data_IF_864021116256
#
_entry.id   IF_864021116256
#
_cell.length_a   1.000
_cell.length_b   1.000
_cell.length_c   1.000
_cell.angle_alpha   90.00
_cell.angle_beta   90.00
_cell.angle_gamma   90.00
#
_symmetry.space_group_name_H-M   'P 1'
#
loop_
_entity.id
_entity.type
_entity.pdbx_description
1 polymer ?
#
# COMPACT_ATOMS: atom_id res chain seq x y z
N UNK A 1 -41.58 17.41 -4.44
CA UNK A 1 -41.98 16.22 -3.57
C UNK A 1 -40.71 15.38 -3.88
N UNK A 2 -39.48 15.38 -2.97
CA UNK A 2 -38.21 14.97 -2.90
C UNK A 2 -38.34 13.67 -2.02
N UNK A 3 -38.50 12.57 -2.26
CA UNK A 3 -39.24 11.35 -1.49
C UNK A 3 -37.40 10.76 -1.56
N UNK A 4 -36.75 11.28 -0.36
CA UNK A 4 -35.78 10.11 0.33
C UNK A 4 -35.88 8.81 0.62
N UNK A 5 -35.57 7.85 -0.03
CA UNK A 5 -35.81 6.81 0.56
C UNK A 5 -35.20 6.35 1.80
N UNK A 6 -34.85 6.12 3.05
CA UNK A 6 -34.17 6.05 3.99
C UNK A 6 -34.11 4.44 3.95
N UNK A 7 -33.00 3.59 3.63
CA UNK A 7 -33.02 2.28 3.65
C UNK A 7 -33.03 1.75 4.94
N UNK A 8 -34.16 0.34 4.95
CA UNK A 8 -34.01 0.15 6.82
C UNK A 8 -32.43 -0.47 6.87
N UNK A 9 -32.46 -0.95 8.14
CA UNK A 9 -31.29 -1.20 9.02
C UNK A 9 -30.92 -2.45 8.20
N UNK A 10 -32.34 -3.08 8.36
CA UNK A 10 -31.82 -4.84 8.02
C UNK A 10 -30.99 -5.03 5.94
N UNK A 11 -31.88 -3.87 5.55
CA UNK A 11 -31.19 -3.48 4.16
C UNK A 11 -29.58 -3.14 4.07
N UNK A 12 -29.21 -2.28 4.96
CA UNK A 12 -27.68 -2.00 5.06
C UNK A 12 -26.91 -2.85 5.36
N UNK A 13 -27.48 -3.65 6.46
CA UNK A 13 -26.35 -4.80 7.55
C UNK A 13 -26.59 -6.04 5.67
N UNK A 14 -27.17 -6.32 5.34
CA UNK A 14 -27.08 -7.58 4.08
C UNK A 14 -26.31 -6.82 2.99
N UNK A 15 -26.34 -5.52 2.58
CA UNK A 15 -26.21 -4.78 1.54
C UNK A 15 -23.71 -5.19 2.12
N UNK A 16 -23.41 -4.50 3.64
CA UNK A 16 -22.55 -4.74 3.96
C UNK A 16 -22.20 -6.30 4.21
N UNK A 17 -22.92 -7.03 4.01
CA UNK A 17 -22.28 -8.37 4.77
C UNK A 17 -22.37 -9.23 3.28
N UNK A 18 -22.82 -8.66 2.01
CA UNK A 18 -22.42 -9.19 0.70
C UNK A 18 -21.55 -8.21 0.02
N UNK A 19 -20.70 -7.15 0.39
CA UNK A 19 -19.55 -6.19 0.06
C UNK A 19 -18.76 -7.05 1.01
N UNK A 20 -18.28 -7.46 1.93
CA UNK A 20 -17.48 -8.44 2.56
C UNK A 20 -17.38 -9.55 1.78
N UNK A 21 -18.57 -10.20 2.12
CA UNK A 21 -18.15 -11.70 0.90
C UNK A 21 -17.64 -12.12 -0.56
N UNK A 22 -18.26 -10.24 -0.78
CA UNK A 22 -17.51 -10.88 -2.32
C UNK A 22 -15.75 -10.42 -2.12
N UNK A 23 -15.00 -8.95 -1.42
CA UNK A 23 -14.01 -8.99 -0.55
C UNK A 23 -12.96 -10.22 -0.47
N UNK A 24 -13.92 -10.58 0.68
CA UNK A 24 -13.06 -11.84 0.99
C UNK A 24 -12.80 -13.17 -0.02
N UNK A 25 -14.34 -13.19 -1.21
CA UNK A 25 -14.04 -14.11 -1.85
C UNK A 25 -13.28 -14.13 -2.78
N UNK A 26 -12.92 -12.68 -3.29
CA UNK A 26 -11.89 -11.71 -4.54
C UNK A 26 -10.32 -12.54 -3.84
N UNK A 27 -10.55 -11.97 -2.18
CA UNK A 27 -8.88 -12.04 -2.03
C UNK A 27 -8.37 -14.18 -1.45
N UNK A 28 -9.38 -14.89 -1.46
CA UNK A 28 -8.98 -15.81 -1.28
C UNK A 28 -8.92 -16.64 -2.87
N UNK A 29 -9.71 -16.27 -3.62
CA UNK A 29 -9.14 -16.64 -4.76
C UNK A 29 -8.09 -15.84 -5.62
N UNK A 30 -7.42 -15.06 -5.18
CA UNK A 30 -6.06 -14.46 -5.77
C UNK A 30 -5.09 -15.11 -5.14
N UNK A 31 -5.35 -15.48 -3.73
CA UNK A 31 -4.67 -16.54 -3.57
C UNK A 31 -4.39 -18.18 -3.51
N UNK A 32 -5.44 -18.64 -4.12
CA UNK A 32 -5.81 -19.87 -4.39
C UNK A 32 -5.09 -20.27 -6.05
N UNK A 33 -5.85 -19.24 -6.79
CA UNK A 33 -5.74 -19.47 -8.27
C UNK A 33 -4.72 -18.59 -9.02
N UNK A 34 -3.88 -17.74 -8.14
CA UNK A 34 -3.44 -16.53 -8.84
C UNK A 34 -4.06 -14.99 -9.45
N UNK A 35 -3.81 -13.77 -10.10
CA UNK A 35 -4.43 -13.04 -10.58
C UNK A 35 -4.78 -13.47 -11.80
N UNK A 36 -3.96 -13.73 -12.85
CA UNK A 36 -4.27 -13.99 -14.00
C UNK A 36 -5.06 -15.22 -14.45
N UNK A 37 -5.63 -15.86 -13.19
CA UNK A 37 -6.82 -16.74 -13.30
C UNK A 37 -8.25 -16.05 -12.62
N UNK A 38 -7.81 -15.19 -11.98
CA UNK A 38 -8.86 -14.61 -11.18
C UNK A 38 -10.01 -13.76 -12.37
N UNK A 39 -11.02 -13.66 -12.01
CA UNK A 39 -12.33 -13.29 -12.96
C UNK A 39 -13.24 -12.80 -12.20
N UNK A 40 -13.92 -11.69 -12.63
CA UNK A 40 -15.62 -10.97 -11.96
C UNK A 40 -16.68 -12.16 -11.37
N UNK A 41 -16.46 -13.28 -12.97
CA UNK A 41 -17.21 -14.38 -12.39
C UNK A 41 -17.43 -15.06 -11.89
N UNK A 42 -15.68 -15.58 -11.69
CA UNK A 42 -15.10 -16.47 -10.36
C UNK A 42 -15.80 -16.32 -8.92
N UNK A 43 -15.35 -14.76 -8.88
CA UNK A 43 -15.55 -14.29 -7.92
C UNK A 43 -16.66 -14.19 -6.68
N UNK A 44 -18.01 -13.58 -8.03
CA UNK A 44 -19.39 -13.95 -7.98
C UNK A 44 -20.02 -15.28 -7.95
N UNK A 45 -18.87 -16.42 -8.11
CA UNK A 45 -19.61 -17.61 -8.04
C UNK A 45 -19.34 -18.06 -6.80
N UNK A 46 -18.21 -17.63 -6.28
CA UNK A 46 -17.66 -17.54 -4.69
C UNK A 46 -18.18 -16.71 -3.66
N UNK A 47 -18.55 -15.85 -4.00
CA UNK A 47 -19.35 -14.53 -3.11
C UNK A 47 -20.88 -15.34 -3.16
N UNK A 48 -21.04 -16.57 -4.36
CA UNK A 48 -22.72 -16.53 -3.90
C UNK A 48 -23.80 -15.08 -4.50
N UNK A 49 -23.02 -14.29 -5.17
CA UNK A 49 -23.75 -13.26 -6.19
C UNK A 49 -23.92 -12.88 -7.68
N UNK A 50 -24.46 -12.29 -7.99
CA UNK A 50 -24.52 -12.08 -9.66
C UNK A 50 -23.69 -11.26 -9.66
N UNK A 51 -23.04 -11.58 -10.95
CA UNK A 51 -21.98 -10.59 -11.79
C UNK A 51 -22.89 -8.67 -11.39
N UNK A 52 -23.74 -8.63 -11.53
CA UNK A 52 -24.29 -7.09 -11.69
C UNK A 52 -24.43 -6.50 -10.25
N UNK A 53 -24.38 -7.17 -9.12
CA UNK A 53 -23.58 -7.07 -7.92
C UNK A 53 -22.37 -6.51 -7.68
N UNK A 54 -21.43 -6.81 -8.40
CA UNK A 54 -20.23 -6.93 -7.74
C UNK A 54 -19.87 -5.27 -8.84
N UNK A 55 -20.67 -5.14 -10.01
CA UNK A 55 -20.53 -3.73 -11.02
C UNK A 55 -21.31 -2.64 -10.52
N UNK A 56 -21.87 -2.94 -9.98
CA UNK A 56 -22.63 -1.59 -8.76
C UNK A 56 -21.68 -0.77 -7.75
N UNK A 57 -20.59 -1.94 -7.25
CA UNK A 57 -19.99 -1.12 -6.14
C UNK A 57 -18.35 -0.96 -6.86
N UNK A 58 -18.04 -1.92 -7.76
CA UNK A 58 -16.47 -1.80 -8.13
C UNK A 58 -16.36 -1.72 -9.71
N UNK A 59 -16.14 -0.54 -10.30
CA UNK A 59 -16.51 -0.78 -12.08
C UNK A 59 -14.98 -1.61 -12.57
N UNK A 60 -14.22 -2.03 -12.13
CA UNK A 60 -13.56 -3.42 -12.63
C UNK A 60 -12.61 -4.16 -11.71
N UNK A 61 -11.76 -5.29 -11.75
CA UNK A 61 -11.64 -6.16 -11.02
C UNK A 61 -10.25 -5.54 -10.37
N UNK A 62 -9.78 -5.00 -10.36
CA UNK A 62 -8.71 -3.70 -9.87
C UNK A 62 -9.03 -3.40 -8.77
N UNK A 63 -10.44 -2.79 -9.03
CA UNK A 63 -10.94 -2.02 -7.76
C UNK A 63 -11.61 -2.99 -6.81
N UNK A 64 -11.97 -4.11 -7.17
CA UNK A 64 -12.55 -5.31 -5.79
C UNK A 64 -10.95 -5.58 -5.44
N UNK A 65 -9.92 -6.23 -6.14
CA UNK A 65 -9.24 -6.64 -5.25
C UNK A 65 -8.25 -5.36 -4.32
N UNK A 66 -8.07 -3.95 -4.85
CA UNK A 66 -8.24 -2.80 -3.87
C UNK A 66 -8.99 -3.04 -2.71
N UNK A 67 -10.08 -2.89 -3.21
CA UNK A 67 -10.82 -2.64 -1.91
C UNK A 67 -10.62 -4.22 -0.31
N UNK A 68 -10.51 -5.47 -1.33
CA UNK A 68 -10.25 -6.31 -0.35
C UNK A 68 -8.85 -6.39 0.12
N UNK A 69 -8.16 -5.81 -0.26
CA UNK A 69 -6.56 -5.19 0.19
C UNK A 69 -6.61 -4.49 1.32
N UNK A 70 -7.34 -3.03 0.97
CA UNK A 70 -7.98 -2.59 2.24
C UNK A 70 -8.12 -2.98 2.93
N UNK A 71 -9.51 -3.90 2.95
CA UNK A 71 -10.39 -4.53 4.39
C UNK A 71 -8.87 -5.43 5.01
N UNK A 72 -8.08 -5.99 4.26
CA UNK A 72 -6.52 -7.03 5.33
C UNK A 72 -6.27 -6.18 5.98
N UNK A 73 -6.06 -4.80 5.26
CA UNK A 73 -5.01 -3.70 5.95
C UNK A 73 -5.76 -2.97 7.28
N UNK A 74 -6.85 -3.02 6.85
CA UNK A 74 -7.88 -2.51 8.43
C UNK A 74 -7.70 -2.98 9.67
N UNK A 75 -7.76 -4.19 9.28
CA UNK A 75 -7.36 -4.97 10.91
C UNK A 75 -6.08 -4.49 11.82
N UNK A 76 -5.12 -3.34 11.40
CA UNK A 76 -4.23 -2.82 11.93
C UNK A 76 -4.90 -1.74 12.37
N UNK A 77 -5.91 -1.50 13.62
CA UNK A 77 -5.93 -0.32 14.46
C UNK A 77 -6.06 1.38 13.55
N UNK A 78 -6.76 1.66 12.60
CA UNK A 78 -7.27 2.64 12.46
C UNK A 78 -6.61 3.86 12.60
N UNK A 79 -5.54 4.01 12.21
CA UNK A 79 -4.05 5.42 12.63
C UNK A 79 -3.43 5.20 11.75
N UNK A 80 -3.24 6.09 10.88
CA UNK A 80 -1.97 5.66 9.39
C UNK A 80 -0.36 5.42 10.46
N UNK A 81 -0.35 4.19 10.39
CA UNK A 81 1.26 3.94 10.79
C UNK A 81 2.41 5.03 11.11
N UNK A 82 2.52 5.44 11.92
CA UNK A 82 3.23 6.45 12.60
C UNK A 82 4.75 5.63 12.60
N UNK A 83 5.60 6.68 12.49
CA UNK A 83 7.21 6.00 11.65
C UNK A 83 7.63 6.17 13.25
N UNK A 84 8.26 5.42 13.63
CA UNK A 84 9.08 5.78 15.11
C UNK A 84 10.46 6.97 14.83
N UNK A 85 10.21 8.04 16.09
CA UNK A 85 10.74 9.24 16.25
C UNK A 85 11.43 9.17 17.40
N UNK A 86 12.98 8.50 17.19
CA UNK A 86 13.22 7.88 18.93
C UNK A 86 14.97 8.88 19.02
N UNK A 87 14.79 10.11 18.03
CA UNK A 87 15.77 11.15 18.11
C UNK A 87 17.22 10.53 17.44
N UNK A 88 17.29 9.18 16.61
CA UNK A 88 17.83 8.48 15.70
C UNK A 88 17.31 8.37 14.52
N UNK A 89 17.77 9.37 13.35
CA UNK A 89 17.10 8.95 12.28
C UNK A 89 17.49 7.66 11.52
N UNK A 90 18.53 7.41 11.78
CA UNK A 90 19.19 6.28 10.61
C UNK A 90 18.90 5.16 11.09
N UNK A 91 18.48 5.00 12.53
CA UNK A 91 17.92 3.99 13.17
C UNK A 91 16.25 3.77 12.98
N UNK A 92 15.75 4.76 12.94
CA UNK A 92 14.35 4.54 12.63
C UNK A 92 14.29 4.11 11.45
N UNK A 93 14.76 4.72 10.22
CA UNK A 93 14.83 4.31 8.91
C UNK A 93 14.64 3.19 8.73
N UNK A 94 16.07 2.25 9.51
CA UNK A 94 16.68 1.01 8.92
C UNK A 94 15.25 0.46 9.65
N UNK A 95 14.78 0.39 10.95
CA UNK A 95 13.86 -0.24 11.60
C UNK A 95 12.61 -0.52 10.64
N UNK A 96 12.12 0.77 9.81
CA UNK A 96 11.12 0.73 9.07
C UNK A 96 11.16 -0.26 8.03
N UNK A 97 12.25 0.13 7.03
CA UNK A 97 12.58 -0.23 5.98
C UNK A 97 12.64 -2.14 5.90
N UNK A 98 13.14 -2.11 7.06
CA UNK A 98 13.21 -3.87 7.15
C UNK A 98 12.06 -4.43 7.60
N UNK A 99 10.67 -3.62 7.76
CA UNK A 99 10.19 -4.03 8.07
C UNK A 99 9.12 -4.04 7.06
N UNK A 100 9.12 -2.85 6.14
CA UNK A 100 8.93 -3.33 4.86
C UNK A 100 9.14 -4.53 3.96
N UNK A 101 10.94 -4.65 3.83
CA UNK A 101 11.31 -5.46 3.47
C UNK A 101 10.10 -7.25 3.98
N UNK A 102 10.12 -6.65 5.27
CA UNK A 102 9.69 -8.24 5.96
C UNK A 102 8.15 -8.25 5.15
N UNK A 103 7.40 -7.58 5.02
CA UNK A 103 6.01 -6.99 4.74
C UNK A 103 5.97 -7.61 3.21
N UNK A 104 6.96 -6.83 2.21
CA UNK A 104 6.38 -7.19 0.74
C UNK A 104 7.18 -8.72 0.10
N UNK A 105 7.88 -9.36 1.41
CA UNK A 105 8.62 -10.71 1.22
C UNK A 105 7.25 -11.63 1.91
N UNK A 106 6.82 -11.02 2.69
CA UNK A 106 5.26 -12.17 3.26
C UNK A 106 4.04 -12.67 1.80
N UNK A 107 4.32 -14.05 1.69
CA UNK A 107 3.50 -14.20 0.60
C UNK A 107 2.27 -14.39 1.03
N UNK A 108 1.44 -13.28 1.77
CA UNK A 108 0.22 -13.14 2.48
C UNK A 108 -0.38 -11.74 1.61
N UNK A 109 1.36 -10.90 1.18
CA UNK A 109 0.87 -9.25 0.78
C UNK A 109 1.77 -9.32 -1.04
N UNK A 110 2.40 -10.50 -0.98
CA UNK A 110 3.61 -10.21 -2.07
C UNK A 110 2.59 -10.52 -3.81
N UNK A 111 1.72 -11.43 -3.70
CA UNK A 111 0.78 -11.88 -4.91
C UNK A 111 -0.40 -10.73 -5.26
N UNK A 112 -1.01 -10.24 -4.15
CA UNK A 112 -1.88 -9.37 -4.00
C UNK A 112 -1.58 -7.84 -4.69
N UNK A 113 -0.34 -7.43 -3.95
CA UNK A 113 0.02 -6.23 -4.09
C UNK A 113 0.54 -5.95 -5.90
N UNK A 114 1.36 -6.66 -6.15
CA UNK A 114 1.94 -7.11 -7.81
C UNK A 114 0.40 -7.20 -8.54
N UNK A 115 -0.38 -8.10 -8.51
CA UNK A 115 -1.52 -7.83 -9.03
C UNK A 115 -2.35 -6.36 -9.18
N UNK A 116 -2.32 -5.89 -7.90
CA UNK A 116 -2.53 -4.36 -7.42
C UNK A 116 -1.75 -3.49 -8.37
N UNK A 117 -0.76 -3.12 -8.53
CA UNK A 117 0.51 -2.35 -9.21
C UNK A 117 0.24 -2.69 -10.80
N UNK A 118 0.02 -3.95 -11.14
CA UNK A 118 -0.25 -4.34 -12.77
C UNK A 118 -1.54 -3.40 -13.07
N UNK A 119 -2.66 -3.72 -11.90
CA UNK A 119 -4.01 -2.97 -12.36
C UNK A 119 -4.06 -1.21 -12.03
N UNK A 120 -3.35 -0.59 -11.16
CA UNK A 120 -3.33 0.78 -11.27
C UNK A 120 -2.13 1.15 -12.68
N UNK A 121 -1.12 0.47 -13.17
CA UNK A 121 -0.29 0.67 -14.67
C UNK A 121 -1.42 1.37 -15.25
N UNK A 122 -2.52 0.41 -15.55
CA UNK A 122 -3.52 0.57 -16.64
C UNK A 122 -5.06 1.29 -16.76
N UNK A 123 -5.20 1.81 -15.14
CA UNK A 123 -6.49 2.18 -14.78
C UNK A 123 -6.62 3.58 -14.29
N UNK A 124 -6.59 4.31 -14.60
CA UNK A 124 -6.22 5.85 -14.11
C UNK A 124 -7.31 6.14 -12.66
N UNK A 125 -8.61 5.51 -12.91
CA UNK A 125 -9.47 5.51 -11.84
C UNK A 125 -9.03 4.96 -10.89
N UNK A 126 -8.69 3.89 -10.85
CA UNK A 126 -8.22 3.35 -10.07
C UNK A 126 -6.35 3.79 -9.27
N UNK A 127 -6.07 4.30 -10.08
CA UNK A 127 -4.72 4.74 -9.95
C UNK A 127 -5.11 6.45 -9.25
N UNK A 128 -5.81 6.63 -8.99
CA UNK A 128 -6.72 7.50 -8.25
C UNK A 128 -6.87 7.41 -6.80
N UNK A 129 -7.62 6.28 -6.82
CA UNK A 129 -8.10 6.06 -5.43
C UNK A 129 -7.38 5.04 -4.88
N UNK A 130 -5.96 4.53 -5.07
CA UNK A 130 -4.63 4.26 -4.40
C UNK A 130 -4.39 5.75 -4.10
N UNK A 131 -3.90 6.51 -4.57
CA UNK A 131 -3.05 7.85 -4.76
C UNK A 131 -4.16 8.37 -3.14
N UNK A 132 -4.98 8.61 -3.18
CA UNK A 132 -6.36 8.65 -1.97
C UNK A 132 -6.39 8.25 -1.35
N UNK A 133 -6.22 7.09 -1.17
CA UNK A 133 -6.96 6.56 -0.03
C UNK A 133 -5.87 5.49 0.76
N UNK A 134 -4.42 5.30 -0.10
CA UNK A 134 -3.48 4.19 0.53
C UNK A 134 -2.03 4.94 0.08
N UNK A 135 -1.79 5.13 -0.60
CA UNK A 135 -0.32 6.46 -0.85
C UNK A 135 -0.27 7.13 -0.14
N UNK A 136 -1.28 8.21 -0.92
CA UNK A 136 -1.08 9.87 0.29
C UNK A 136 -0.96 9.66 1.45
N UNK A 137 -1.79 8.74 2.45
CA UNK A 137 -1.84 8.66 3.66
C UNK A 137 -0.20 8.30 4.43
N UNK A 138 0.04 7.36 4.03
CA UNK A 138 1.37 6.48 4.04
C UNK A 138 2.61 7.68 3.45
N UNK A 139 2.52 8.40 2.66
CA UNK A 139 3.50 9.38 2.27
C UNK A 139 3.19 10.31 3.09
N UNK A 140 2.29 11.17 3.60
CA UNK A 140 1.95 11.79 4.76
C UNK A 140 2.74 11.71 5.83
N UNK A 141 2.56 10.25 6.31
CA UNK A 141 3.07 9.61 7.71
C UNK A 141 4.77 9.85 7.39
N UNK A 142 5.49 8.96 6.36
CA UNK A 142 6.53 9.21 6.09
C UNK A 142 7.38 10.98 6.08
N UNK A 143 6.40 11.89 5.48
CA UNK A 143 6.83 13.18 5.05
C UNK A 143 6.78 14.06 6.81
N UNK A 144 5.78 13.31 7.69
CA UNK A 144 5.68 14.14 9.03
C UNK A 144 6.84 13.20 9.40
N UNK A 145 7.52 12.38 9.56
CA UNK A 145 8.64 11.92 10.40
C UNK A 145 10.00 12.22 9.44
N UNK A 146 10.37 13.11 8.55
CA UNK A 146 11.29 13.68 7.77
C UNK A 146 11.47 14.95 8.32
N UNK A 147 10.34 15.45 8.35
CA UNK A 147 9.76 17.03 8.43
C UNK A 147 10.40 17.13 10.22
N UNK A 148 9.92 16.17 10.96
CA UNK A 148 10.59 16.02 12.36
C UNK A 148 12.40 16.12 12.40
N UNK A 149 13.01 15.07 11.76
CA UNK A 149 14.04 15.00 11.49
C UNK A 149 14.56 16.87 10.90
N UNK A 150 14.02 17.04 10.03
CA UNK A 150 14.71 18.36 9.78
C UNK A 150 14.55 19.65 10.89
N UNK A 151 13.22 19.34 11.90
CA UNK A 151 13.33 20.78 12.82
C UNK A 151 14.44 19.97 13.76
N UNK A 152 14.87 18.53 13.90
CA UNK A 152 15.64 18.17 14.59
C UNK A 152 17.91 18.67 14.11
N UNK A 153 17.54 19.06 12.96
CA UNK A 153 18.81 19.50 12.50
C UNK A 153 19.35 18.13 11.74
N UNK A 154 18.59 16.87 11.73
CA UNK A 154 19.11 15.56 11.52
C UNK A 154 19.30 15.80 9.74
N UNK A 155 18.66 16.28 9.03
CA UNK A 155 18.19 16.83 7.55
C UNK A 155 18.36 18.46 7.17
N UNK A 156 18.72 18.42 5.99
CA UNK A 156 18.93 19.91 5.43
C UNK A 156 17.58 20.29 5.76
N UNK A 157 17.73 21.66 6.19
CA UNK A 157 15.91 21.97 5.95
C UNK A 157 15.42 22.69 4.88
N UNK A 158 16.05 22.52 3.73
CA UNK A 158 15.66 22.93 2.52
C UNK A 158 15.60 21.27 1.39
N UNK A 159 15.32 20.58 2.13
CA UNK A 159 15.37 18.82 1.48
C UNK A 159 13.76 18.70 1.18
N UNK A 160 13.59 18.84 -0.24
CA UNK A 160 12.57 17.90 -0.90
C UNK A 160 12.09 16.90 -0.13
N UNK A 161 10.67 17.19 0.54
CA UNK A 161 10.54 15.56 1.29
C UNK A 161 10.17 14.63 0.40
N UNK A 162 9.21 15.27 -0.49
CA UNK A 162 8.60 14.45 -1.48
C UNK A 162 9.71 13.19 -2.55
N UNK A 163 10.45 14.15 -2.97
CA UNK A 163 11.40 13.68 -3.16
C UNK A 163 12.19 12.48 -2.25
N UNK A 164 12.79 13.23 -1.10
CA UNK A 164 13.42 12.13 -0.19
C UNK A 164 12.48 11.05 0.05
N UNK A 165 11.22 10.83 0.37
CA UNK A 165 10.28 9.82 0.42
C UNK A 165 10.41 9.04 -0.85
N UNK A 166 10.37 9.31 -2.32
CA UNK A 166 10.75 8.43 -3.39
C UNK A 166 11.32 7.34 -3.45
N UNK A 167 12.94 8.51 -2.78
CA UNK A 167 14.23 8.28 -3.08
C UNK A 167 14.73 6.89 -1.76
N UNK A 168 13.67 6.93 -0.80
CA UNK A 168 14.24 6.21 0.59
C UNK A 168 13.29 4.74 0.12
N UNK A 169 12.17 4.92 -0.03
CA UNK A 169 11.19 3.70 -0.84
C UNK A 169 11.58 3.16 -1.77
N UNK A 170 11.71 4.07 -2.81
CA UNK A 170 11.49 3.57 -4.15
C UNK A 170 12.47 2.13 -4.28
N UNK A 171 14.00 2.33 -4.18
CA UNK A 171 14.26 1.57 -4.60
C UNK A 171 13.93 -0.17 -4.16
N UNK A 172 13.32 -0.17 -2.47
CA UNK A 172 12.90 -1.36 -2.31
C UNK A 172 11.58 -1.60 -3.28
N UNK A 173 10.56 -0.45 -3.40
CA UNK A 173 9.19 -1.27 -4.47
C UNK A 173 10.15 -1.44 -5.46
N UNK A 174 10.52 -0.70 -6.35
CA UNK A 174 11.10 -1.09 -7.43
C UNK A 174 11.95 -2.49 -7.24
N UNK A 175 12.97 -2.88 -6.71
CA UNK A 175 13.73 -4.05 -6.67
C UNK A 175 12.26 -5.07 -6.44
N UNK A 176 11.61 -5.14 -5.54
CA UNK A 176 10.55 -5.98 -5.33
C UNK A 176 9.43 -6.19 -6.51
N UNK A 177 9.04 -5.11 -7.36
CA UNK A 177 8.12 -5.25 -8.40
C UNK A 177 8.65 -5.77 -9.85
N UNK A 178 10.03 -5.50 -9.72
CA UNK A 178 11.28 -5.98 -11.25
C UNK A 178 11.65 -7.04 -10.80
N UNK A 179 11.57 -7.50 -9.26
CA UNK A 179 12.62 -8.52 -9.13
C UNK A 179 13.96 -8.66 -9.55
N UNK A 180 14.55 -7.19 -9.36
CA UNK A 180 15.60 -6.90 -9.94
C UNK A 180 16.69 -7.33 -9.17
N UNK A 181 16.72 -7.94 -7.85
CA UNK A 181 17.77 -8.43 -7.15
C UNK A 181 16.72 -8.77 -5.99
N UNK A 182 18.05 -9.63 -4.88
CA UNK A 182 17.06 -10.23 -3.58
C UNK A 182 16.72 -8.93 -2.79
N UNK A 183 15.54 -8.88 -2.20
CA UNK A 183 14.96 -7.64 -1.19
C UNK A 183 15.16 -8.43 0.18
N UNK A 184 16.50 -8.26 0.47
CA UNK A 184 17.04 -8.39 2.01
C UNK A 184 16.89 -7.59 3.19
N UNK A 185 17.29 -7.57 4.32
CA UNK A 185 17.02 -6.96 5.47
C UNK A 185 18.61 -5.63 4.82
N UNK A 186 19.85 -6.11 4.61
CA UNK A 186 20.74 -6.01 4.30
C UNK A 186 20.76 -4.86 2.79
N UNK A 187 19.87 -4.96 2.34
CA UNK A 187 19.68 -4.13 1.31
C UNK A 187 18.76 -2.75 1.56
N UNK A 188 17.89 -3.17 2.85
CA UNK A 188 17.49 -1.67 3.47
C UNK A 188 18.42 -1.19 3.94
N UNK A 189 19.28 -1.73 4.88
CA UNK A 189 20.36 -1.39 5.41
C UNK A 189 21.02 0.10 4.31
N UNK A 190 21.82 -0.88 3.13
CA UNK A 190 22.46 -0.38 1.71
C UNK A 190 21.51 1.06 2.06
N UNK A 191 20.47 1.24 1.57
CA UNK A 191 19.20 2.33 1.09
C UNK A 191 18.93 3.42 2.28
N UNK A 192 19.43 2.78 3.42
CA UNK A 192 19.20 3.86 4.04
C UNK A 192 20.74 4.68 4.33
N UNK A 193 21.63 3.97 4.35
CA UNK A 193 23.08 4.28 4.66
C UNK A 193 23.09 5.21 3.28
N UNK A 194 22.93 4.68 2.19
CA UNK A 194 23.41 5.85 0.88
C UNK A 194 22.24 6.89 0.89
N UNK A 195 21.28 6.76 1.39
CA UNK A 195 20.12 7.69 1.25
C UNK A 195 20.40 9.21 2.36
N UNK A 196 20.74 8.80 3.19
CA UNK A 196 21.72 9.83 4.30
C UNK A 196 23.11 10.13 4.52
N UNK A 197 23.85 9.76 3.51
CA UNK A 197 25.19 9.89 3.05
C UNK A 197 25.18 10.74 1.94
N UNK A 198 24.29 10.00 0.74
CA UNK A 198 24.05 11.08 -0.26
C UNK A 198 24.76 10.22 -1.18
N UNK A 199 24.78 10.54 -2.64
CA UNK A 199 25.18 9.63 -3.83
C UNK A 199 26.88 11.00 -3.98
N UNK A 200 27.41 11.86 -3.24
CA UNK A 200 28.49 12.06 -3.32
C UNK A 200 29.61 11.48 -2.63
N UNK A 201 31.09 11.32 -3.48
CA UNK A 201 31.99 10.98 -2.91
C UNK A 201 32.42 11.66 -1.08
N UNK A 202 32.10 11.14 -0.44
CA UNK A 202 32.69 11.30 0.70
C UNK A 202 33.80 12.14 0.60
N UNK A 203 34.38 13.48 1.16
CA UNK A 203 35.11 14.17 1.18
C UNK A 203 36.32 13.26 1.66
N UNK A 204 37.37 12.72 1.29
CA UNK A 204 38.48 12.14 1.58
C UNK A 204 39.19 13.75 2.69
N UNK A 205 38.68 13.72 3.84
CA UNK A 205 39.36 14.64 4.75
C UNK A 205 39.85 13.63 5.82
N UNK A 206 41.15 13.76 5.43
CA UNK A 206 42.01 13.84 6.28
C UNK A 206 42.91 13.62 7.17
#
# INVERSE_FOLDING_TARGET
MTTQHRATPNAARRKEASRRAILTAAFDLLQEIGYAKLSIEGIAARAGVGKQTIYRWWPSKGAVIFDAFLMLSEGSEGEPPALPDTGDLEADLTAVLRATVAELNDPQYDQPMRALATEIAHDPELAAAYVERLDGPLKEAKQRRLRSAQRAGQLAEDLNLDVAVEMIWGPLLNRWLQRSGPLTAEYADDVVTTALNGLRPRPSGR
#
